data_IF_487823223241
#
_entry.id   IF_487823223241
#
_cell.length_a   1.000
_cell.length_b   1.000
_cell.length_c   1.000
_cell.angle_alpha   90.00
_cell.angle_beta   90.00
_cell.angle_gamma   90.00
#
_symmetry.space_group_name_H-M   'P 1'
#
loop_
_entity.id
_entity.type
_entity.pdbx_description
1 polymer ?
#
# COMPACT_ATOMS: atom_id res chain seq x y z
N UNK A 1 6.67 -6.66 15.64
CA UNK A 1 6.20 -6.48 14.30
C UNK A 1 4.54 -6.05 14.73
N UNK A 2 4.19 -5.30 13.41
CA UNK A 2 3.13 -4.26 13.74
C UNK A 2 1.86 -5.31 13.03
N UNK A 3 0.69 -5.64 14.00
CA UNK A 3 -0.55 -6.04 13.65
C UNK A 3 -1.18 -5.30 12.11
N UNK A 4 -1.71 -6.23 11.34
CA UNK A 4 -2.68 -5.68 10.21
C UNK A 4 -3.77 -5.73 10.99
N UNK A 5 -4.29 -4.50 11.07
CA UNK A 5 -5.72 -4.22 11.73
C UNK A 5 -7.07 -4.15 11.12
N UNK A 6 -8.08 -4.36 11.76
CA UNK A 6 -9.18 -4.05 11.08
C UNK A 6 -9.52 -2.70 10.96
N UNK A 7 -10.63 -2.29 9.54
CA UNK A 7 -10.53 -1.05 8.93
C UNK A 7 -10.87 -0.31 10.44
N UNK A 8 -10.05 0.63 9.99
CA UNK A 8 -10.69 1.58 11.13
C UNK A 8 -10.05 1.63 13.13
N UNK A 9 -9.06 0.55 13.11
CA UNK A 9 -8.35 0.59 14.20
C UNK A 9 -6.67 0.79 13.89
N UNK A 10 -6.22 1.03 14.63
CA UNK A 10 -5.08 1.29 14.53
C UNK A 10 -4.00 1.22 15.89
N UNK A 11 -2.69 1.32 15.92
CA UNK A 11 -1.76 0.63 17.24
C UNK A 11 -0.97 -0.49 16.84
N UNK A 12 -0.04 -0.57 18.00
CA UNK A 12 0.73 -2.09 17.77
C UNK A 12 -0.72 -3.32 17.86
N UNK A 13 -0.97 -2.99 18.69
CA UNK A 13 -2.09 -4.07 19.07
C UNK A 13 -3.47 -4.12 18.57
N UNK A 14 -4.13 -2.75 17.57
CA UNK A 14 -5.18 -2.77 16.87
C UNK A 14 -5.85 -2.08 17.43
N UNK A 15 -5.85 -1.12 19.38
CA UNK A 15 -6.52 -0.65 20.44
C UNK A 15 -6.87 0.30 19.96
N UNK A 16 -6.56 1.15 18.88
CA UNK A 16 -6.81 3.03 18.85
C UNK A 16 -7.78 2.39 18.02
N UNK A 17 -9.19 3.38 17.96
CA UNK A 17 -10.12 3.62 16.81
C UNK A 17 -9.46 4.87 15.93
N UNK A 18 -9.79 4.89 14.75
CA UNK A 18 -9.15 5.90 13.91
C UNK A 18 -10.51 7.11 14.07
N UNK A 19 -9.67 8.33 14.32
CA UNK A 19 -10.56 9.40 14.58
C UNK A 19 -12.17 9.36 13.74
N UNK A 20 -13.26 9.82 14.11
CA UNK A 20 -13.67 10.27 12.78
C UNK A 20 -13.75 11.65 12.19
N UNK A 21 -13.87 11.79 10.30
CA UNK A 21 -13.56 12.62 9.60
C UNK A 21 -11.93 13.32 9.62
N UNK A 22 -11.00 12.08 10.35
CA UNK A 22 -9.93 11.76 9.75
C UNK A 22 -9.28 11.16 8.91
N UNK A 23 -9.24 10.77 7.67
CA UNK A 23 -8.18 9.66 7.12
C UNK A 23 -7.67 8.92 8.03
N UNK A 24 -7.73 7.37 8.56
CA UNK A 24 -7.47 6.49 9.55
C UNK A 24 -5.80 6.92 9.09
N UNK A 25 -5.02 6.70 9.63
CA UNK A 25 -3.60 6.51 8.99
C UNK A 25 -3.40 5.37 8.68
N UNK A 26 -3.71 5.22 6.85
CA UNK A 26 -3.79 4.08 6.27
C UNK A 26 -2.86 3.20 6.40
N UNK A 27 -2.44 2.20 7.17
CA UNK A 27 -1.39 1.32 6.73
C UNK A 27 -0.76 0.60 5.75
N UNK A 28 -1.38 1.88 4.74
CA UNK A 28 -0.60 1.72 3.12
C UNK A 28 1.19 1.70 3.64
N UNK A 29 1.76 0.24 3.66
CA UNK A 29 3.00 0.14 3.99
C UNK A 29 3.55 0.53 2.52
N UNK A 30 3.09 1.36 1.37
CA UNK A 30 3.66 1.20 0.32
C UNK A 30 5.26 1.29 0.12
N UNK A 31 5.97 0.36 -0.48
CA UNK A 31 7.09 0.68 -0.47
C UNK A 31 7.92 1.42 -2.06
N UNK A 32 8.85 1.52 -2.22
CA UNK A 32 9.48 2.27 -3.29
C UNK A 32 8.18 3.41 -3.66
N UNK A 33 7.56 4.41 -3.22
CA UNK A 33 7.32 5.67 -3.11
C UNK A 33 5.83 5.13 -4.25
N UNK A 34 5.69 3.92 -3.51
CA UNK A 34 3.97 3.53 -3.86
C UNK A 34 2.93 4.68 -3.46
N UNK A 35 2.15 4.59 -4.08
CA UNK A 35 0.74 5.48 -3.63
C UNK A 35 -0.36 5.09 -2.82
N UNK A 36 -0.58 5.19 -2.23
CA UNK A 36 -2.50 4.15 -1.61
C UNK A 36 -3.28 5.07 -1.68
N UNK A 37 -3.97 4.04 -2.22
CA UNK A 37 -5.56 4.42 -2.75
C UNK A 37 -6.40 4.51 -1.67
N UNK A 38 -6.97 5.55 -0.82
CA UNK A 38 -7.91 5.66 -0.22
C UNK A 38 -9.04 5.09 -0.07
N UNK A 39 -9.23 4.77 -1.42
CA UNK A 39 -11.36 4.24 -1.16
C UNK A 39 -11.28 2.31 -1.76
N UNK A 40 -9.63 2.10 -2.37
CA UNK A 40 -9.65 0.43 -2.23
C UNK A 40 -8.86 0.51 -1.36
N UNK A 41 -7.82 0.75 -0.36
CA UNK A 41 -6.92 0.24 0.29
C UNK A 41 -5.96 -0.13 -0.53
N UNK A 42 -5.40 0.24 -1.25
CA UNK A 42 -4.35 -0.57 -2.33
C UNK A 42 -2.88 0.58 -2.50
N UNK A 43 -2.43 -0.02 -3.02
CA UNK A 43 -0.84 0.42 -3.43
C UNK A 43 -0.53 1.12 -4.68
N UNK A 44 -1.07 2.00 -5.28
CA UNK A 44 -0.86 2.17 -6.66
C UNK A 44 0.86 2.48 -6.48
N UNK A 45 1.69 1.41 -7.58
CA UNK A 45 3.15 0.80 -7.17
C UNK A 45 3.75 1.87 -8.30
N UNK A 46 5.31 2.78 -8.44
CA UNK A 46 5.78 3.28 -9.50
C UNK A 46 5.98 2.15 -10.74
N UNK A 47 6.35 2.81 -11.31
CA UNK A 47 7.16 2.35 -12.79
C UNK A 47 8.40 1.26 -11.99
N UNK A 48 7.77 -0.38 -12.50
CA UNK A 48 9.17 -0.94 -12.46
C UNK A 48 8.80 -1.83 -11.00
N UNK A 49 7.95 -1.59 -10.37
CA UNK A 49 7.71 -2.01 -9.04
C UNK A 49 6.43 -2.55 -8.91
N UNK A 50 5.94 -3.51 -8.37
CA UNK A 50 4.48 -4.51 -7.74
C UNK A 50 4.47 -4.72 -6.70
N UNK A 51 3.44 -5.58 -6.30
CA UNK A 51 2.40 -6.79 -5.44
C UNK A 51 2.20 -5.65 -4.22
N UNK A 52 1.32 -6.46 -3.51
CA UNK A 52 0.24 -5.32 -2.80
C UNK A 52 0.88 -4.01 -1.62
N UNK A 53 2.05 -4.23 -1.30
CA UNK A 53 2.92 -3.01 -1.08
C UNK A 53 3.82 -2.62 -1.87
N UNK A 54 4.21 -3.13 -2.96
CA UNK A 54 4.87 -2.26 -4.38
C UNK A 54 6.57 -3.11 -3.66
N UNK A 55 6.62 -4.40 -3.10
CA UNK A 55 7.81 -4.60 -2.33
C UNK A 55 8.46 -5.51 -3.53
N UNK A 56 8.05 -5.75 -4.62
CA UNK A 56 8.63 -6.65 -5.67
C UNK A 56 9.11 -5.68 -7.56
N UNK A 57 9.80 -6.16 -7.71
CA UNK A 57 10.56 -5.28 -8.80
C UNK A 57 10.04 -6.27 -9.84
N UNK A 58 9.73 -5.04 -11.39
CA UNK A 58 9.16 -5.76 -11.95
C UNK A 58 10.13 -6.58 -12.64
N UNK A 59 9.64 -7.75 -13.75
CA UNK A 59 10.60 -8.65 -14.13
C UNK A 59 11.45 -7.54 -15.24
N UNK A 60 12.62 -8.39 -15.59
CA UNK A 60 13.55 -7.19 -16.67
C UNK A 60 12.91 -6.99 -17.88
N UNK A 61 13.19 -5.64 -18.45
CA UNK A 61 12.06 -5.24 -19.79
C UNK A 61 10.59 -5.03 -19.46
N UNK A 62 9.78 -4.88 -17.75
CA UNK A 62 8.46 -4.30 -17.59
C UNK A 62 8.52 -3.57 -16.86
N UNK A 63 7.67 -2.86 -17.37
CA UNK A 63 7.34 -1.12 -16.17
C UNK A 63 5.68 -0.95 -16.05
N UNK A 64 5.65 -0.05 -15.76
CA UNK A 64 3.69 0.24 -15.49
C UNK A 64 3.19 -0.18 -14.67
N UNK A 65 1.84 0.08 -14.04
CA UNK A 65 0.79 -0.55 -13.32
C UNK A 65 0.71 -2.34 -13.11
N UNK A 66 1.14 -2.87 -12.49
CA UNK A 66 1.78 -4.48 -12.27
C UNK A 66 2.41 -5.29 -13.26
N UNK A 67 3.46 -4.35 -13.90
CA UNK A 67 4.40 -4.06 -14.73
C UNK A 67 3.70 -4.85 -16.12
N UNK A 68 2.62 -4.22 -16.44
CA UNK A 68 1.94 -4.33 -17.97
C UNK A 68 2.75 -4.18 -18.88
N UNK A 69 3.24 -3.04 -18.92
CA UNK A 69 4.09 -2.05 -20.00
C UNK A 69 5.67 -2.93 -20.17
N UNK A 70 5.75 -3.10 -21.33
CA UNK A 70 6.99 -3.75 -21.88
C UNK A 70 7.81 -2.36 -22.48
N UNK A 71 9.48 -2.54 -22.09
CA UNK A 71 10.39 -1.66 -22.58
C UNK A 71 10.45 -2.25 -24.14
#
# INVERSE_FOLDING_TARGET
>A
GACSCPSGYTGPLCEKECPPNEPCPVLCHCQNNGKCNPVTNECECTSGWTGVVCANKCPAGRWGDNCARTC
#
